data_IF_167694015801
#
_entry.id   IF_167694015801
#
_cell.length_a   1.000
_cell.length_b   1.000
_cell.length_c   1.000
_cell.angle_alpha   90.00
_cell.angle_beta   90.00
_cell.angle_gamma   90.00
#
_symmetry.space_group_name_H-M   'P 1'
#
loop_
_entity.id
_entity.type
_entity.pdbx_description
1 polymer ?
#
# COMPACT_ATOMS: atom_id res chain seq x y z
N UNK A 1 -15.42 16.43 -47.36
CA UNK A 1 -14.25 15.24 -46.54
C UNK A 1 -14.25 14.08 -47.87
N UNK A 2 -13.20 13.31 -47.63
CA UNK A 2 -13.07 12.27 -48.14
C UNK A 2 -12.20 11.15 -47.37
N UNK A 3 -12.01 9.82 -47.61
CA UNK A 3 -11.42 8.90 -46.86
C UNK A 3 -11.02 8.28 -48.30
N UNK A 4 -9.75 7.82 -47.81
CA UNK A 4 -8.71 7.35 -48.98
C UNK A 4 -7.53 6.93 -48.16
N UNK A 5 -6.89 5.40 -49.02
CA UNK A 5 -5.98 5.22 -48.69
C UNK A 5 -4.79 5.87 -49.55
N UNK A 6 -3.72 5.27 -48.83
CA UNK A 6 -2.28 5.87 -49.38
C UNK A 6 -1.30 4.96 -48.84
N UNK A 7 -0.55 3.97 -49.66
CA UNK A 7 0.20 2.61 -48.94
C UNK A 7 -0.98 1.91 -48.04
N UNK A 8 0.16 1.19 -47.06
CA UNK A 8 -0.68 0.37 -46.16
C UNK A 8 -1.74 1.50 -45.19
N UNK A 9 -2.11 2.83 -45.18
CA UNK A 9 -2.25 3.64 -44.22
C UNK A 9 -3.98 4.53 -44.35
N UNK A 10 -5.05 4.38 -44.20
CA UNK A 10 -5.76 5.33 -44.21
C UNK A 10 -5.96 6.69 -44.04
N UNK A 11 -6.45 7.34 -44.64
CA UNK A 11 -6.03 8.83 -44.74
C UNK A 11 -7.74 9.94 -44.79
N UNK A 12 -7.63 10.62 -44.38
CA UNK A 12 -8.90 12.06 -44.24
C UNK A 12 -8.06 13.21 -45.11
N UNK A 13 -9.21 13.41 -45.87
CA UNK A 13 -9.12 14.71 -47.03
C UNK A 13 -9.81 15.69 -46.15
N UNK A 14 -9.47 17.37 -46.50
CA UNK A 14 -10.37 17.59 -45.27
C UNK A 14 -10.40 18.70 -46.51
N UNK A 15 -9.76 19.36 -47.15
CA UNK A 15 -9.66 20.56 -48.15
C UNK A 15 -8.47 20.42 -48.83
N UNK A 16 -8.45 20.66 -50.25
CA UNK A 16 -7.32 20.64 -51.11
C UNK A 16 -5.77 21.10 -50.45
N UNK A 17 -4.81 20.20 -50.10
CA UNK A 17 -3.81 20.28 -49.59
C UNK A 17 -3.93 20.02 -48.41
N UNK A 18 -4.89 19.52 -47.67
CA UNK A 18 -4.87 19.39 -46.12
C UNK A 18 -5.41 18.09 -45.80
N UNK A 19 -4.36 16.91 -45.63
CA UNK A 19 -4.76 15.59 -45.52
C UNK A 19 -4.26 15.02 -44.13
N UNK A 20 -4.75 14.11 -43.27
CA UNK A 20 -4.53 13.78 -41.99
C UNK A 20 -4.33 12.09 -42.48
N UNK A 21 -3.36 11.09 -42.21
CA UNK A 21 -3.10 9.97 -41.90
C UNK A 21 -3.79 9.58 -40.61
N UNK A 22 -4.82 8.44 -40.91
CA UNK A 22 -5.66 7.80 -39.45
C UNK A 22 -4.49 6.67 -38.64
N UNK A 23 -3.40 6.39 -39.04
CA UNK A 23 -2.61 5.47 -38.69
C UNK A 23 -3.29 4.32 -38.34
N UNK A 24 -3.91 3.68 -38.92
CA UNK A 24 -4.95 2.40 -39.31
C UNK A 24 -4.73 1.82 -40.66
N UNK A 25 -4.91 0.30 -40.62
CA UNK A 25 -4.70 -0.71 -41.72
C UNK A 25 -5.98 -0.89 -42.20
N UNK A 26 -6.98 -1.29 -41.52
CA UNK A 26 -8.31 -1.05 -41.01
C UNK A 26 -9.34 -0.66 -41.51
N UNK A 27 -9.90 -0.78 -42.94
CA UNK A 27 -10.97 -0.12 -43.04
C UNK A 27 -12.13 -0.08 -42.65
N UNK A 28 -12.68 -1.15 -42.03
CA UNK A 28 -14.16 -0.56 -41.08
C UNK A 28 -13.47 0.53 -39.50
N UNK A 29 -12.56 0.06 -39.46
CA UNK A 29 -12.03 1.29 -38.39
C UNK A 29 -12.04 2.89 -38.79
N UNK A 30 -11.26 3.10 -39.78
CA UNK A 30 -10.85 3.79 -40.78
C UNK A 30 -12.29 4.99 -41.33
N UNK A 31 -13.24 4.08 -41.35
CA UNK A 31 -15.08 4.94 -41.94
C UNK A 31 -15.49 5.02 -40.78
N UNK A 32 -15.41 4.29 -39.25
CA UNK A 32 -15.95 4.75 -38.13
C UNK A 32 -15.32 5.78 -37.86
N UNK A 33 -13.71 6.54 -37.53
CA UNK A 33 -13.05 7.07 -37.12
C UNK A 33 -12.99 8.35 -38.51
N UNK A 34 -13.40 8.46 -39.88
CA UNK A 34 -14.08 9.40 -41.10
C UNK A 34 -15.40 9.67 -40.53
N UNK A 35 -16.64 9.02 -39.82
CA UNK A 35 -17.96 9.03 -39.31
C UNK A 35 -17.90 10.15 -38.43
N UNK A 36 -16.79 10.09 -37.22
CA UNK A 36 -16.36 10.81 -35.92
C UNK A 36 -15.82 12.43 -36.70
N UNK A 37 -15.24 12.44 -37.10
CA UNK A 37 -14.02 13.63 -37.87
C UNK A 37 -15.21 14.12 -38.35
N UNK A 38 -15.99 13.37 -39.55
CA UNK A 38 -17.58 14.56 -40.35
C UNK A 38 -17.86 14.84 -39.28
N UNK A 39 -18.51 14.65 -38.05
CA UNK A 39 -19.48 15.52 -37.50
C UNK A 39 -18.86 16.34 -36.20
N UNK A 40 -17.72 16.43 -36.41
CA UNK A 40 -16.88 16.97 -35.38
C UNK A 40 -16.26 18.76 -36.21
N UNK A 41 -16.06 17.90 -37.35
CA UNK A 41 -15.97 18.74 -38.59
C UNK A 41 -16.72 19.98 -38.89
N UNK A 42 -18.37 19.46 -39.06
CA UNK A 42 -19.57 19.86 -38.93
C UNK A 42 -20.17 20.67 -37.90
N UNK A 43 -19.27 20.30 -36.84
CA UNK A 43 -19.41 21.63 -35.23
C UNK A 43 -17.78 22.90 -35.08
N UNK A 44 -17.13 22.98 -36.25
CA UNK A 44 -16.18 23.56 -36.49
C UNK A 44 -14.81 23.30 -35.76
N UNK A 45 -14.99 22.36 -34.75
CA UNK A 45 -13.40 21.77 -33.96
C UNK A 45 -12.84 20.82 -34.86
N UNK A 46 -11.22 21.00 -34.95
CA UNK A 46 -10.64 20.57 -35.68
C UNK A 46 -10.09 19.25 -34.98
N UNK A 47 -10.43 17.76 -35.20
CA UNK A 47 -10.49 17.01 -34.07
C UNK A 47 -8.94 16.50 -34.60
N UNK A 48 -8.25 16.32 -33.64
CA UNK A 48 -6.77 15.30 -33.98
C UNK A 48 -7.25 13.65 -33.83
N UNK A 49 -7.57 13.29 -35.29
CA UNK A 49 -8.49 11.67 -35.49
C UNK A 49 -7.18 10.84 -35.33
N UNK A 50 -6.16 10.38 -34.54
CA UNK A 50 -5.04 9.65 -34.42
C UNK A 50 -5.61 8.55 -34.28
N UNK A 51 -5.14 7.47 -34.51
CA UNK A 51 -5.11 6.02 -34.05
C UNK A 51 -4.37 5.89 -32.68
N UNK A 52 -3.13 6.65 -32.91
CA UNK A 52 -2.30 6.63 -31.61
C UNK A 52 -3.33 7.18 -30.38
N UNK A 53 -4.32 7.81 -30.48
CA UNK A 53 -5.25 8.33 -29.27
C UNK A 53 -5.82 7.10 -29.08
N UNK A 54 -6.02 5.89 -29.02
CA UNK A 54 -6.14 5.00 -28.62
C UNK A 54 -5.56 3.76 -27.66
N UNK A 55 -5.07 4.80 -27.12
CA UNK A 55 -4.50 3.51 -25.92
C UNK A 55 -5.93 2.85 -25.06
N UNK A 56 -5.95 1.20 -24.99
CA UNK A 56 -6.60 0.70 -24.19
C UNK A 56 -6.24 0.45 -23.42
N UNK A 57 -6.96 0.32 -22.16
CA UNK A 57 -6.74 0.19 -20.77
C UNK A 57 -6.05 -0.74 -20.69
N UNK A 58 -5.84 -1.86 -21.42
CA UNK A 58 -4.55 -2.78 -21.06
C UNK A 58 -3.72 -2.28 -21.50
N UNK A 59 -3.16 -1.80 -23.11
CA UNK A 59 -1.99 -1.19 -23.08
C UNK A 59 -1.51 0.03 -22.61
N UNK A 60 -2.00 0.60 -21.80
CA UNK A 60 -1.77 1.49 -20.68
C UNK A 60 -1.28 0.91 -19.40
N UNK A 61 -2.11 -0.21 -19.14
CA UNK A 61 -0.95 -0.86 -18.32
C UNK A 61 0.29 -1.41 -18.23
N UNK A 62 0.14 -2.06 -19.24
CA UNK A 62 1.82 -2.10 -19.94
C UNK A 62 2.36 -1.27 -20.08
N UNK A 63 2.08 -0.02 -20.14
CA UNK A 63 3.22 1.23 -20.28
C UNK A 63 3.22 1.86 -19.08
N UNK A 64 1.86 1.68 -18.16
CA UNK A 64 2.03 2.24 -16.88
C UNK A 64 3.42 1.29 -16.07
N UNK A 65 3.12 -0.29 -16.18
CA UNK A 65 4.00 -1.30 -15.25
C UNK A 65 5.61 -0.98 -16.07
N UNK A 66 5.98 -1.22 -16.87
CA UNK A 66 6.78 -0.69 -17.99
C UNK A 66 8.02 0.69 -16.99
N UNK A 67 7.36 1.87 -16.83
CA UNK A 67 7.72 2.73 -16.30
C UNK A 67 8.07 2.18 -14.61
N UNK A 68 7.58 1.65 -13.80
CA UNK A 68 7.81 1.61 -12.89
C UNK A 68 9.12 0.47 -12.36
N UNK A 69 9.85 0.46 -13.31
CA UNK A 69 11.45 0.14 -13.32
C UNK A 69 11.76 0.38 -11.94
N UNK A 70 11.63 1.79 -11.08
CA UNK A 70 12.66 1.83 -9.49
C UNK A 70 11.52 1.85 -8.33
N UNK A 71 10.81 0.70 -8.84
CA UNK A 71 9.69 0.24 -7.22
C UNK A 71 10.33 -0.89 -7.04
N UNK A 72 9.98 -0.76 -5.25
CA UNK A 72 10.18 -2.19 -5.36
C UNK A 72 9.47 -3.28 -5.62
N UNK A 73 10.31 -4.98 -5.43
CA UNK A 73 9.18 -5.74 -6.29
C UNK A 73 7.64 -6.25 -6.18
N UNK A 74 7.48 -6.12 -4.44
CA UNK A 74 6.64 -6.22 -3.82
C UNK A 74 4.96 -5.14 -4.13
N UNK A 75 5.71 -4.06 -4.14
CA UNK A 75 4.87 -2.72 -4.77
C UNK A 75 4.20 -3.23 -6.36
N UNK A 76 5.46 -3.38 -6.94
CA UNK A 76 5.31 -3.86 -8.74
C UNK A 76 4.20 -5.38 -8.90
N UNK A 77 4.31 -6.42 -8.02
CA UNK A 77 3.79 -6.95 -7.80
C UNK A 77 1.81 -6.62 -7.18
N UNK A 78 1.92 -5.84 -6.26
CA UNK A 78 0.58 -5.34 -5.98
C UNK A 78 0.23 -4.35 -7.01
N UNK A 79 0.90 -3.44 -7.76
CA UNK A 79 0.10 -2.81 -8.95
C UNK A 79 -0.15 -3.78 -10.09
N UNK A 80 0.43 -4.76 -10.25
CA UNK A 80 -0.38 -5.44 -10.95
C UNK A 80 -1.35 -6.46 -10.27
N UNK A 81 -1.55 -6.80 -9.41
CA UNK A 81 -2.54 -7.52 -8.88
C UNK A 81 -4.21 -6.12 -8.87
N UNK A 82 -3.99 -4.98 -8.60
CA UNK A 82 -5.11 -4.29 -8.71
C UNK A 82 -5.24 -4.02 -9.97
N UNK A 83 -4.20 -3.82 -11.21
CA UNK A 83 -4.66 -3.38 -12.08
C UNK A 83 -5.62 -4.24 -13.31
N UNK A 84 -5.11 -5.62 -12.76
CA UNK A 84 -5.33 -6.91 -13.38
C UNK A 84 -6.82 -7.09 -13.09
N UNK A 85 -7.13 -6.97 -11.81
CA UNK A 85 -8.65 -6.86 -10.90
C UNK A 85 -9.30 -5.79 -11.63
N UNK A 86 -8.80 -4.30 -11.94
CA UNK A 86 -10.02 -3.32 -12.44
C UNK A 86 -10.25 -3.76 -14.32
N UNK A 87 -9.00 -4.26 -14.90
CA UNK A 87 -9.34 -5.23 -15.98
C UNK A 87 -10.24 -6.03 -16.35
N UNK A 88 -10.32 -6.82 -15.59
CA UNK A 88 -11.38 -8.18 -15.17
C UNK A 88 -12.93 -7.26 -14.95
N UNK A 89 -12.76 -6.30 -14.22
CA UNK A 89 -14.32 -5.80 -14.23
C UNK A 89 -14.79 -4.81 -14.95
N UNK A 90 -14.17 -4.12 -15.47
CA UNK A 90 -14.17 -2.91 -16.78
C UNK A 90 -13.99 -3.62 -17.89
N UNK A 91 -12.89 -4.41 -18.51
CA UNK A 91 -12.68 -4.86 -19.64
C UNK A 91 -11.62 -3.77 -20.21
N UNK A 92 -10.76 -5.03 -20.85
CA UNK A 92 -9.27 -4.18 -21.17
C UNK A 92 -9.25 -3.33 -22.24
N UNK A 93 -10.06 -4.04 -23.42
CA UNK A 93 -10.17 -3.32 -24.73
C UNK A 93 -11.04 -1.58 -24.82
N UNK A 94 -11.07 -1.29 -23.46
CA UNK A 94 -11.79 -0.21 -23.37
C UNK A 94 -10.95 1.46 -23.60
N UNK A 95 -10.96 2.31 -24.42
CA UNK A 95 -10.17 3.24 -24.70
C UNK A 95 -9.55 3.82 -23.15
N UNK A 96 -8.68 3.76 -23.03
CA UNK A 96 -8.15 4.85 -21.72
C UNK A 96 -9.20 6.28 -21.85
N UNK A 97 -8.87 7.15 -22.54
CA UNK A 97 -9.83 8.13 -22.72
C UNK A 97 -11.37 8.07 -22.47
N UNK A 98 -11.83 7.16 -22.27
CA UNK A 98 -13.37 6.78 -21.87
C UNK A 98 -13.53 6.20 -20.46
N UNK A 99 -12.40 5.78 -19.79
CA UNK A 99 -12.55 5.85 -18.31
C UNK A 99 -12.76 7.48 -17.52
N UNK A 100 -14.26 6.84 -16.73
CA UNK A 100 -14.19 7.74 -15.71
C UNK A 100 -14.69 7.34 -14.39
N UNK A 101 -15.33 8.16 -13.98
CA UNK A 101 -15.56 7.40 -12.12
C UNK A 101 -16.56 6.38 -12.07
N UNK A 102 -17.68 6.38 -12.54
CA UNK A 102 -18.24 5.20 -13.08
C UNK A 102 -18.05 3.94 -12.74
N UNK A 103 -16.41 3.61 -13.52
CA UNK A 103 -15.76 2.86 -13.71
C UNK A 103 -15.39 2.14 -12.40
N UNK A 104 -15.09 3.13 -11.88
CA UNK A 104 -14.59 2.68 -10.27
C UNK A 104 -15.62 2.41 -9.10
N UNK A 105 -16.67 3.10 -9.66
CA UNK A 105 -17.78 2.55 -8.96
C UNK A 105 -18.39 1.24 -9.11
N UNK A 106 -17.89 1.04 -10.67
CA UNK A 106 -18.71 -0.51 -11.08
C UNK A 106 -17.18 -2.01 -10.39
N UNK A 107 -16.27 -1.12 -10.15
CA UNK A 107 -15.21 -1.99 -9.80
C UNK A 107 -15.15 -2.42 -8.56
N UNK A 108 -15.77 -1.11 -7.53
CA UNK A 108 -16.27 -0.95 -6.06
C UNK A 108 -17.18 -2.30 -5.66
N UNK A 109 -18.53 -2.26 -6.44
CA UNK A 109 -19.50 -3.39 -6.55
C UNK A 109 -19.27 -4.33 -6.95
N UNK A 110 -18.53 -4.92 -7.92
CA UNK A 110 -17.69 -5.97 -8.42
C UNK A 110 -16.90 -6.92 -7.98
N UNK A 111 -16.10 -5.85 -7.00
CA UNK A 111 -15.57 -6.31 -5.91
C UNK A 111 -15.92 -6.93 -4.53
N UNK A 112 -16.80 -5.79 -4.06
CA UNK A 112 -17.55 -6.47 -2.95
C UNK A 112 -17.83 -7.46 -3.05
N UNK A 113 -19.35 -7.77 -4.29
CA UNK A 113 -19.83 -8.85 -4.55
C UNK A 113 -19.23 -10.06 -4.77
N UNK A 114 -17.89 -9.92 -4.83
CA UNK A 114 -16.77 -10.78 -5.35
C UNK A 114 -16.23 -11.29 -4.06
N UNK A 115 -17.10 -10.68 -2.51
CA UNK A 115 -16.50 -11.09 -1.37
C UNK A 115 -15.16 -10.57 -1.02
N UNK A 116 -14.47 -9.67 -1.55
CA UNK A 116 -13.22 -8.71 -1.34
C UNK A 116 -13.37 -7.90 -0.26
N UNK A 117 -12.79 -8.04 0.59
CA UNK A 117 -12.87 -7.47 2.29
C UNK A 117 -12.56 -5.47 1.58
N UNK A 118 -13.37 -4.79 1.96
CA UNK A 118 -13.13 -2.94 1.91
C UNK A 118 -11.70 -2.83 2.02
N UNK A 119 -10.82 -3.85 2.85
CA UNK A 119 -9.31 -2.79 2.88
C UNK A 119 -8.88 -3.64 1.65
N UNK A 120 -8.77 -4.37 0.79
CA UNK A 120 -8.09 -5.03 0.15
C UNK A 120 -8.15 -4.12 -1.70
N UNK A 121 -9.79 -3.84 -1.20
CA UNK A 121 -10.36 -3.29 -2.71
C UNK A 121 -10.12 -1.75 -2.04
N UNK A 122 -9.92 -1.10 -1.09
CA UNK A 122 -9.29 0.23 -0.92
C UNK A 122 -7.87 0.39 -1.61
N UNK A 123 -7.02 -0.70 -1.18
CA UNK A 123 -5.66 -1.31 -1.45
C UNK A 123 -5.31 -0.99 -3.14
N UNK A 124 -6.37 -1.93 -3.74
CA UNK A 124 -6.67 -1.81 -5.03
C UNK A 124 -6.75 -0.46 -5.96
N UNK A 125 -7.88 0.54 -5.11
CA UNK A 125 -7.67 1.26 -5.77
C UNK A 125 -6.91 2.51 -5.41
N UNK A 126 -5.61 2.62 -4.44
CA UNK A 126 -4.65 3.39 -4.26
C UNK A 126 -3.99 3.57 -5.11
N UNK A 127 -3.84 1.45 -5.50
CA UNK A 127 -2.55 1.74 -6.94
C UNK A 127 -3.17 1.68 -8.16
N UNK A 128 -4.69 1.86 -8.44
CA UNK A 128 -5.54 2.48 -9.44
C UNK A 128 -4.96 3.77 -9.49
N UNK A 129 -5.43 4.69 -7.99
CA UNK A 129 -5.17 6.34 -8.08
C UNK A 129 -3.77 6.85 -8.55
N UNK A 130 -2.71 6.02 -8.48
CA UNK A 130 -1.35 6.02 -9.00
C UNK A 130 -1.23 5.78 -10.38
N UNK A 131 -1.72 5.05 -10.59
CA UNK A 131 -1.90 4.90 -12.50
C UNK A 131 -2.39 5.62 -12.99
N UNK A 132 -3.53 5.82 -12.72
CA UNK A 132 -4.48 7.01 -13.14
C UNK A 132 -3.93 8.58 -13.14
N UNK A 133 -3.82 9.06 -11.64
CA UNK A 133 -2.39 10.04 -11.70
C UNK A 133 -1.32 9.97 -12.87
N UNK A 134 -0.56 9.17 -12.63
CA UNK A 134 0.58 8.74 -13.90
C UNK A 134 0.01 9.39 -15.73
N UNK A 135 -1.22 8.66 -15.40
CA UNK A 135 -1.99 8.80 -17.05
C UNK A 135 -2.26 10.61 -17.57
N UNK A 136 -2.63 10.91 -16.45
CA UNK A 136 -3.27 12.33 -16.32
C UNK A 136 -1.49 13.25 -16.50
N UNK A 137 -0.78 12.81 -15.96
CA UNK A 137 0.56 13.67 -15.63
C UNK A 137 1.13 13.56 -16.80
N UNK A 138 1.38 12.48 -17.84
CA UNK A 138 1.71 12.25 -19.16
C UNK A 138 0.43 12.69 -20.12
N UNK A 139 -0.43 13.54 -19.77
CA UNK A 139 -1.64 13.59 -20.90
C UNK A 139 -2.08 12.86 -21.59
N UNK A 140 -2.05 11.50 -21.24
CA UNK A 140 -2.69 10.12 -21.62
C UNK A 140 -4.32 10.29 -21.54
N UNK A 141 -4.79 10.77 -20.63
CA UNK A 141 -6.18 11.27 -20.37
C UNK A 141 -6.39 12.81 -20.01
N UNK A 142 -7.71 13.54 -20.56
CA UNK A 142 -7.39 14.95 -20.48
C UNK A 142 -7.85 15.38 -19.36
N UNK A 143 -8.83 14.35 -18.48
CA UNK A 143 -9.06 14.97 -17.40
C UNK A 143 -8.90 14.04 -15.97
N UNK A 144 -8.05 14.68 -14.64
CA UNK A 144 -7.86 13.32 -14.02
C UNK A 144 -9.30 13.15 -13.62
N UNK A 145 -9.13 11.81 -13.29
CA UNK A 145 -10.16 10.71 -12.81
C UNK A 145 -10.31 10.58 -11.23
N UNK A 146 -11.36 10.66 -10.80
CA UNK A 146 -11.68 10.75 -9.45
C UNK A 146 -11.55 9.04 -8.67
N UNK A 147 -10.45 9.07 -8.06
CA UNK A 147 -10.83 7.77 -7.35
C UNK A 147 -11.02 7.87 -5.91
N UNK A 148 -12.53 7.51 -5.56
CA UNK A 148 -12.46 7.47 -3.73
C UNK A 148 -12.55 6.20 -3.26
N UNK A 149 -12.09 6.53 -2.38
CA UNK A 149 -11.65 5.43 -1.53
C UNK A 149 -13.01 4.88 -0.46
N UNK A 150 -13.46 3.44 -0.09
CA UNK A 150 -14.69 3.07 0.25
C UNK A 150 -14.62 3.48 1.96
N UNK A 151 -15.72 4.18 2.26
CA UNK A 151 -15.73 4.62 3.52
C UNK A 151 -15.66 3.84 4.46
N UNK A 152 -14.65 3.76 5.82
CA UNK A 152 -14.53 2.98 6.82
C UNK A 152 -14.41 3.15 8.22
N UNK A 153 -15.38 2.43 9.02
CA UNK A 153 -15.37 2.97 10.43
C UNK A 153 -13.72 2.56 10.69
N UNK A 154 -13.30 4.14 11.43
CA UNK A 154 -12.06 4.14 12.54
C UNK A 154 -12.49 2.73 13.71
N UNK A 155 -11.01 1.85 13.38
CA UNK A 155 -11.49 1.30 14.83
C UNK A 155 -10.09 1.16 14.96
N UNK A 156 -9.85 0.78 16.59
CA UNK A 156 -8.43 0.93 17.44
C UNK A 156 -7.73 -0.37 16.88
N UNK A 157 -6.58 -0.43 16.71
CA UNK A 157 -5.75 -1.15 16.36
C UNK A 157 -6.40 -2.25 17.52
N UNK A 158 -6.42 -3.97 17.35
CA UNK A 158 -6.09 -4.87 18.16
C UNK A 158 -4.60 -4.55 18.90
N UNK A 159 -4.90 -5.20 20.36
CA UNK A 159 -3.89 -4.87 21.20
C UNK A 159 -3.76 -6.20 22.25
N UNK A 160 -2.68 -6.75 22.66
CA UNK A 160 -2.90 -7.77 23.65
C UNK A 160 -3.02 -7.42 25.10
N UNK A 161 -3.94 -8.11 25.50
CA UNK A 161 -4.03 -7.79 27.48
C UNK A 161 -2.93 -8.70 27.73
N UNK A 162 -2.59 -8.32 28.89
CA UNK A 162 -1.74 -8.92 30.09
C UNK A 162 -1.65 -10.39 29.45
N UNK A 163 -2.55 -11.01 30.18
CA UNK A 163 -2.62 -12.38 30.13
C UNK A 163 -2.53 -13.29 28.83
N UNK A 164 -2.70 -12.55 27.67
CA UNK A 164 -2.44 -12.77 26.38
C UNK A 164 -1.19 -12.88 25.88
N UNK A 165 -0.72 -11.85 26.56
CA UNK A 165 1.03 -11.58 26.30
C UNK A 165 1.29 -12.65 27.09
N UNK A 166 1.08 -13.04 28.58
CA UNK A 166 1.69 -14.28 29.46
C UNK A 166 1.70 -15.28 28.42
N UNK A 167 0.43 -15.93 27.99
CA UNK A 167 -0.12 -17.08 27.39
C UNK A 167 0.92 -17.05 25.97
N UNK A 168 1.26 -15.63 25.43
CA UNK A 168 2.00 -16.05 24.10
C UNK A 168 3.44 -16.56 24.37
N UNK A 169 3.90 -16.08 25.72
CA UNK A 169 5.78 -15.92 26.06
C UNK A 169 5.47 -17.15 26.15
N UNK A 170 4.89 -17.94 27.54
CA UNK A 170 5.06 -19.33 28.31
C UNK A 170 4.79 -19.91 26.91
N UNK A 171 4.22 -20.22 25.96
CA UNK A 171 3.93 -21.12 24.84
C UNK A 171 5.49 -20.77 24.07
N UNK A 172 5.86 -19.51 23.76
CA UNK A 172 6.77 -19.46 22.38
C UNK A 172 8.08 -19.67 23.31
N UNK A 173 8.16 -19.67 24.54
CA UNK A 173 9.28 -19.86 25.39
C UNK A 173 9.84 -21.50 25.52
N UNK A 174 8.36 -22.43 25.55
CA UNK A 174 8.68 -23.67 25.31
C UNK A 174 8.81 -24.69 24.38
N UNK A 175 7.79 -23.70 23.32
CA UNK A 175 8.24 -24.20 21.74
C UNK A 175 8.49 -24.21 20.60
N UNK A 176 9.05 -22.69 20.59
CA UNK A 176 9.88 -21.93 19.79
C UNK A 176 10.51 -20.74 20.27
N UNK A 177 11.43 -21.07 21.28
CA UNK A 177 12.39 -20.41 21.85
C UNK A 177 12.99 -18.72 20.86
N UNK A 178 12.97 -19.41 19.01
CA UNK A 178 13.60 -18.17 18.34
C UNK A 178 12.60 -17.27 18.25
N UNK A 179 11.37 -17.61 18.37
CA UNK A 179 10.46 -16.45 17.70
C UNK A 179 9.95 -15.71 19.28
N UNK A 180 10.22 -16.57 20.20
CA UNK A 180 9.95 -16.14 21.83
C UNK A 180 10.61 -14.86 21.77
N UNK A 181 12.04 -14.92 21.20
CA UNK A 181 13.20 -13.94 21.46
C UNK A 181 12.65 -12.65 20.83
N UNK A 182 11.89 -13.10 19.46
CA UNK A 182 11.63 -11.74 18.71
C UNK A 182 10.06 -11.56 18.92
N UNK A 183 9.60 -12.08 19.83
CA UNK A 183 8.40 -11.64 20.42
C UNK A 183 8.67 -10.39 21.04
N UNK A 184 9.28 -10.90 22.58
CA UNK A 184 10.03 -10.04 23.37
C UNK A 184 10.80 -9.01 23.07
N UNK A 185 11.14 -8.86 22.32
CA UNK A 185 12.54 -7.84 21.24
C UNK A 185 11.22 -6.63 20.51
N UNK A 186 10.52 -7.76 19.92
CA UNK A 186 8.95 -6.42 20.15
C UNK A 186 8.27 -6.00 20.67
N UNK A 187 7.91 -6.62 21.73
CA UNK A 187 6.98 -5.53 22.63
C UNK A 187 7.75 -4.92 23.30
N UNK A 188 9.27 -5.07 23.80
CA UNK A 188 10.01 -4.15 24.75
C UNK A 188 9.85 -2.77 23.86
N UNK A 189 10.33 -2.80 22.22
CA UNK A 189 11.15 -1.92 21.72
C UNK A 189 9.48 -1.21 20.29
N UNK A 190 8.97 -1.89 20.39
CA UNK A 190 7.58 -1.29 19.08
C UNK A 190 8.27 -1.71 18.01
N UNK A 191 9.72 -2.48 17.49
CA UNK A 191 9.77 -2.38 16.55
C UNK A 191 8.92 -3.48 15.50
N UNK A 192 9.28 -3.04 13.81
CA UNK A 192 8.82 -3.94 12.36
C UNK A 192 9.14 -5.45 12.86
N UNK A 193 8.27 -6.64 11.85
CA UNK A 193 8.42 -7.45 12.08
C UNK A 193 10.04 -7.98 11.37
N UNK A 194 10.19 -6.62 10.30
CA UNK A 194 10.88 -6.85 9.26
C UNK A 194 12.31 -5.76 9.85
N UNK A 195 12.06 -5.05 10.40
CA UNK A 195 13.06 -4.35 11.54
C UNK A 195 13.80 -5.00 12.71
N UNK A 196 12.88 -6.02 13.44
CA UNK A 196 13.63 -6.77 14.39
C UNK A 196 14.22 -8.09 13.15
N UNK A 197 14.33 -8.41 12.49
CA UNK A 197 14.70 -9.66 11.26
C UNK A 197 15.89 -8.99 10.90
N UNK A 198 15.99 -8.20 10.83
CA UNK A 198 17.17 -7.15 9.72
C UNK A 198 18.40 -6.85 10.65
N UNK A 199 17.77 -6.56 12.19
CA UNK A 199 18.84 -6.23 12.92
C UNK A 199 19.97 -6.58 13.32
N UNK A 200 21.42 -5.98 12.79
CA UNK A 200 22.11 -7.01 12.84
C UNK A 200 23.56 -5.83 14.84
N UNK A 201 24.37 -7.10 15.30
CA UNK A 201 25.24 -6.47 16.08
C UNK A 201 25.73 -5.26 15.80
N UNK A 202 26.19 -5.06 15.15
CA UNK A 202 26.65 -3.57 14.41
C UNK A 202 25.85 -2.23 14.67
N UNK A 203 24.30 -2.59 15.13
CA UNK A 203 23.38 -1.79 15.08
C UNK A 203 22.94 -1.49 16.88
N UNK A 204 23.43 -2.63 17.10
CA UNK A 204 23.41 -2.27 18.81
C UNK A 204 24.27 -2.09 19.55
N UNK A 205 23.56 -1.09 20.50
CA UNK A 205 25.25 -0.10 21.08
C UNK A 205 24.54 -0.43 22.61
N UNK A 206 25.34 -0.01 23.74
CA UNK A 206 25.03 -0.55 24.82
C UNK A 206 23.63 0.01 25.40
N UNK A 207 22.96 1.05 25.39
CA UNK A 207 21.71 2.16 25.58
C UNK A 207 20.61 1.65 24.46
N UNK A 208 21.10 2.05 23.23
CA UNK A 208 19.96 1.92 22.03
C UNK A 208 20.03 1.25 21.20
N UNK A 209 19.16 0.87 20.37
CA UNK A 209 19.47 0.55 18.94
C UNK A 209 19.30 1.36 17.73
N UNK A 210 19.83 1.05 16.44
CA UNK A 210 19.96 1.72 15.73
C UNK A 210 18.95 1.21 14.39
N UNK A 211 18.00 1.80 14.30
CA UNK A 211 16.74 0.67 13.29
C UNK A 211 17.01 1.59 11.87
N UNK A 212 17.34 0.62 10.69
CA UNK A 212 17.22 1.15 9.33
C UNK A 212 15.39 0.72 9.01
N UNK A 213 14.82 1.95 8.65
CA UNK A 213 13.41 1.64 8.52
C UNK A 213 13.11 1.78 6.80
N UNK A 214 11.60 2.13 6.31
CA UNK A 214 11.50 2.20 5.27
C UNK A 214 12.21 3.11 4.40
N UNK A 215 12.95 2.86 3.12
CA UNK A 215 13.22 4.06 2.78
C UNK A 215 14.62 4.88 3.38
N UNK A 216 15.46 4.01 4.21
CA UNK A 216 16.77 4.27 5.05
C UNK A 216 16.82 5.10 6.08
N UNK A 217 15.53 5.43 6.39
CA UNK A 217 14.97 6.12 7.74
C UNK A 217 15.54 5.83 8.62
N UNK A 218 16.36 6.63 9.10
CA UNK A 218 16.92 5.95 11.01
C UNK A 218 16.71 6.36 11.91
N UNK A 219 16.36 5.35 12.89
CA UNK A 219 15.89 6.32 14.42
C UNK A 219 16.71 5.15 15.45
N UNK A 220 16.62 5.97 16.70
CA UNK A 220 17.22 5.47 17.70
C UNK A 220 16.02 4.93 18.73
N UNK A 221 15.68 3.56 18.93
CA UNK A 221 15.39 2.51 19.66
C UNK A 221 16.40 2.47 21.22
N UNK A 222 15.27 2.98 22.53
CA UNK A 222 16.11 2.54 23.69
C UNK A 222 15.95 1.33 23.89
N UNK A 223 17.22 0.62 24.50
CA UNK A 223 17.21 -0.41 24.92
C UNK A 223 16.50 -0.62 26.44
N UNK A 224 15.67 -1.17 27.05
CA UNK A 224 15.79 -1.34 28.35
C UNK A 224 16.19 -3.24 28.51
N UNK A 225 16.14 -3.73 29.31
CA UNK A 225 16.83 -4.67 30.25
C UNK A 225 15.90 -6.19 29.48
N UNK A 226 14.80 -6.13 29.82
CA UNK A 226 13.90 -7.08 28.41
C UNK A 226 14.30 -7.19 27.06
N UNK A 227 14.39 -6.10 26.50
CA UNK A 227 14.86 -5.86 25.12
C UNK A 227 16.23 -6.81 24.88
N UNK A 228 17.65 -5.95 25.72
CA UNK A 228 18.71 -7.36 25.56
C UNK A 228 18.63 -8.23 26.14
N UNK A 229 17.86 -8.66 27.03
CA UNK A 229 17.77 -10.29 27.40
C UNK A 229 17.25 -10.89 26.41
N UNK A 230 16.69 -10.45 25.15
CA UNK A 230 15.70 -11.03 24.39
C UNK A 230 16.55 -11.08 22.93
N UNK A 231 17.58 -10.12 22.67
CA UNK A 231 18.72 -10.27 22.33
C UNK A 231 19.45 -11.46 22.14
N UNK A 232 20.08 -11.59 23.66
CA UNK A 232 21.12 -12.38 24.32
C UNK A 232 22.29 -12.37 23.83
N UNK A 233 23.55 -13.26 24.23
CA UNK A 233 24.69 -12.71 24.14
C UNK A 233 25.15 -11.89 23.46
N UNK A 234 25.26 -10.49 23.38
CA UNK A 234 26.70 -9.87 22.60
C UNK A 234 27.66 -10.64 21.43
N UNK A 235 27.40 -10.22 20.34
CA UNK A 235 28.36 -10.69 19.18
C UNK A 235 29.10 -9.36 18.38
N UNK A 236 30.24 -9.51 18.23
CA UNK A 236 30.62 -8.37 17.35
C UNK A 236 29.98 -7.94 15.89
N UNK A 237 30.07 -8.93 14.90
CA UNK A 237 29.19 -8.98 13.69
C UNK A 237 28.05 -9.83 13.80
N UNK A 238 27.36 -9.44 12.56
CA UNK A 238 25.90 -10.69 12.25
C UNK A 238 25.02 -10.17 12.50
N UNK A 239 24.04 -11.09 12.66
CA UNK A 239 22.35 -11.03 13.07
C UNK A 239 21.70 -10.90 14.44
N UNK A 240 21.08 -10.10 15.07
CA UNK A 240 20.74 -10.23 16.34
C UNK A 240 20.17 -11.76 16.33
N UNK A 241 18.69 -12.00 15.43
CA UNK A 241 17.93 -12.63 14.96
C UNK A 241 18.03 -13.77 14.29
N UNK A 242 17.79 -15.18 14.43
CA UNK A 242 17.67 -16.08 13.22
C UNK A 242 16.97 -15.77 11.82
N UNK A 243 18.09 -15.83 10.64
CA UNK A 243 17.73 -15.45 9.71
C UNK A 243 16.59 -16.35 8.75
N UNK A 244 15.70 -16.35 8.83
CA UNK A 244 14.75 -17.01 8.15
C UNK A 244 13.66 -15.86 7.29
N UNK A 245 13.37 -16.62 6.48
CA UNK A 245 12.27 -15.46 5.71
C UNK A 245 11.01 -14.71 6.52
N UNK A 246 10.61 -13.89 6.13
CA UNK A 246 9.81 -12.89 6.66
C UNK A 246 8.65 -13.57 6.76
N UNK A 247 7.64 -14.16 6.38
CA UNK A 247 6.91 -14.89 5.78
C UNK A 247 6.42 -15.96 7.17
N UNK A 248 7.69 -16.89 6.75
CA UNK A 248 8.28 -17.96 8.06
C UNK A 248 7.56 -17.02 9.37
N UNK A 249 8.12 -16.08 10.12
CA UNK A 249 8.48 -15.75 11.19
C UNK A 249 6.36 -14.71 11.45
N UNK A 250 6.33 -14.61 10.52
CA UNK A 250 4.24 -14.77 10.33
C UNK A 250 3.28 -15.88 10.86
N UNK A 251 4.23 -16.72 10.17
CA UNK A 251 3.70 -18.10 9.95
C UNK A 251 3.54 -18.94 11.72
N UNK A 252 5.01 -18.86 12.44
CA UNK A 252 5.08 -19.19 13.27
C UNK A 252 4.55 -18.49 14.38
N UNK A 253 4.76 -17.14 14.55
CA UNK A 253 4.16 -16.52 14.99
C UNK A 253 2.28 -16.85 15.39
N UNK A 254 1.89 -16.84 14.35
CA UNK A 254 0.63 -17.20 14.08
C UNK A 254 0.45 -18.57 14.41
N UNK A 255 1.31 -19.78 14.83
CA UNK A 255 0.92 -21.00 15.09
C UNK A 255 0.70 -20.62 16.39
N UNK A 256 1.84 -19.84 17.32
CA UNK A 256 2.14 -19.69 18.90
C UNK A 256 0.50 -19.03 19.14
N UNK A 257 -0.21 -17.92 18.17
CA UNK A 257 -0.93 -17.32 18.73
C UNK A 257 -2.23 -18.36 19.06
N UNK A 258 -2.26 -19.01 17.58
CA UNK A 258 -3.93 -19.75 17.80
C UNK A 258 -3.74 -21.39 19.15
N UNK A 259 -2.53 -22.04 19.21
CA UNK A 259 -2.16 -22.61 20.12
C UNK A 259 -2.66 -22.05 21.65
N UNK A 260 -2.55 -20.47 21.70
CA UNK A 260 -3.46 -19.37 22.77
C UNK A 260 -4.46 -19.35 22.66
N UNK A 261 -5.35 -19.76 21.78
CA UNK A 261 -6.48 -19.07 21.40
C UNK A 261 -6.74 -18.28 20.43
N UNK A 262 -5.95 -17.55 19.62
CA UNK A 262 -5.64 -15.72 19.90
C UNK A 262 -5.79 -16.13 18.35
N UNK A 263 -7.37 -16.43 17.39
CA UNK A 263 -6.96 -16.19 15.98
C UNK A 263 -7.08 -14.72 15.15
N UNK A 264 -6.94 -13.49 15.52
CA UNK A 264 -7.37 -12.67 15.27
C UNK A 264 -5.77 -11.58 15.58
N UNK A 265 -5.09 -12.01 15.87
CA UNK A 265 -3.45 -11.37 16.58
C UNK A 265 -2.26 -11.65 15.02
N UNK A 266 -1.79 -10.89 14.74
CA UNK A 266 -0.18 -11.22 14.00
C UNK A 266 0.70 -10.19 15.00
N UNK A 267 1.72 -10.55 14.16
CA UNK A 267 3.23 -10.05 14.78
C UNK A 267 3.10 -8.63 14.62
N UNK A 268 2.43 -7.98 13.79
CA UNK A 268 2.22 -6.49 13.91
C UNK A 268 1.48 -6.15 15.27
N UNK A 269 0.59 -6.87 15.72
CA UNK A 269 -0.01 -6.72 17.19
C UNK A 269 0.65 -6.48 18.30
N UNK A 270 1.85 -7.16 18.07
CA UNK A 270 3.02 -6.68 19.22
C UNK A 270 3.04 -5.40 19.31
N UNK A 271 3.80 -4.82 18.45
CA UNK A 271 3.93 -3.34 18.26
C UNK A 271 2.66 -2.56 18.62
N UNK A 272 1.60 -2.91 18.18
CA UNK A 272 0.24 -1.85 18.32
C UNK A 272 0.18 -2.30 20.37
N UNK A 273 0.74 -3.39 20.49
CA UNK A 273 0.57 -3.43 22.69
C UNK A 273 1.72 -3.16 23.12
N UNK A 274 2.83 -2.62 22.20
CA UNK A 274 4.03 -1.95 22.57
C UNK A 274 3.78 -0.39 22.69
N UNK A 275 2.99 -0.02 21.86
CA UNK A 275 2.79 1.39 21.51
C UNK A 275 1.82 1.73 22.56
N UNK A 276 0.25 1.24 23.10
CA UNK A 276 -0.79 1.06 24.00
C UNK A 276 -0.17 1.30 25.44
N UNK A 277 1.24 0.49 25.42
CA UNK A 277 1.78 0.47 26.91
C UNK A 277 2.60 1.71 26.93
N UNK A 278 3.59 1.76 26.40
CA UNK A 278 4.73 3.30 25.84
C UNK A 278 3.07 4.16 26.35
N UNK A 279 1.54 4.33 26.44
CA UNK A 279 1.20 5.39 26.26
C UNK A 279 -0.07 5.18 28.21
N UNK A 280 0.03 4.35 27.92
CA UNK A 280 -1.05 3.57 29.43
C UNK A 280 0.36 4.17 30.64
N UNK A 281 1.76 3.82 30.29
CA UNK A 281 2.81 4.24 31.56
C UNK A 281 2.81 6.11 31.25
N UNK A 282 2.77 6.56 30.29
CA UNK A 282 2.35 8.03 30.33
C UNK A 282 3.27 8.76 29.03
N UNK A 283 4.01 7.70 28.68
CA UNK A 283 5.17 8.32 27.49
C UNK A 283 4.31 9.39 26.67
N UNK A 284 4.92 10.55 26.53
CA UNK A 284 3.98 11.57 25.60
C UNK A 284 4.15 11.25 23.48
N UNK A 285 3.03 11.57 22.73
CA UNK A 285 2.81 11.01 21.55
C UNK A 285 3.94 11.13 21.29
N UNK A 286 4.46 11.98 21.09
CA UNK A 286 5.95 12.28 20.29
C UNK A 286 6.81 11.50 20.33
N UNK A 287 7.41 11.43 21.50
CA UNK A 287 8.23 10.12 21.72
C UNK A 287 7.68 8.70 21.38
N UNK A 288 6.65 8.95 21.75
CA UNK A 288 6.16 7.19 20.90
C UNK A 288 6.53 7.57 19.33
N UNK A 289 5.61 8.26 18.73
CA UNK A 289 5.90 8.50 17.31
C UNK A 289 7.47 8.53 16.90
N UNK A 290 8.81 9.08 17.86
CA UNK A 290 9.88 9.09 17.08
C UNK A 290 10.25 7.48 17.83
N UNK A 291 9.95 6.77 18.60
CA UNK A 291 10.71 5.59 18.84
C UNK A 291 9.92 4.52 17.80
N UNK A 292 8.80 4.88 17.31
CA UNK A 292 7.98 3.73 16.30
C UNK A 292 8.38 3.75 15.28
N UNK A 293 8.77 5.39 14.74
CA UNK A 293 9.34 5.90 13.41
C UNK A 293 8.08 5.80 12.38
N UNK A 294 7.13 6.64 13.22
CA UNK A 294 6.07 7.14 12.17
C UNK A 294 6.17 8.23 11.44
N UNK A 295 6.56 8.19 10.22
CA UNK A 295 6.08 9.44 9.25
C UNK A 295 5.31 10.38 9.57
N UNK A 296 4.01 9.92 9.64
CA UNK A 296 3.25 10.55 9.68
C UNK A 296 2.31 10.47 10.89
N UNK A 297 2.14 11.79 11.61
CA UNK A 297 1.06 12.01 13.41
C UNK A 297 0.13 10.87 12.88
N UNK A 298 -0.78 11.03 11.93
CA UNK A 298 -2.10 10.26 11.66
C UNK A 298 -2.02 8.83 12.50
N UNK A 299 -0.71 8.47 12.18
CA UNK A 299 -0.58 6.88 12.39
C UNK A 299 -0.29 6.52 14.13
N UNK A 300 0.32 7.92 14.72
CA UNK A 300 0.55 7.86 16.18
C UNK A 300 -1.45 8.23 16.68
N UNK A 301 -1.80 9.47 16.48
CA UNK A 301 -3.04 9.69 16.52
C UNK A 301 -4.15 8.11 16.61
N UNK A 302 -4.02 7.06 16.57
CA UNK A 302 -5.00 5.96 16.86
C UNK A 302 -4.78 6.15 17.91
N UNK A 303 -3.33 6.47 19.26
CA UNK A 303 -3.40 5.81 20.56
C UNK A 303 -4.26 7.09 21.25
N UNK A 304 -4.32 8.36 20.09
CA UNK A 304 -4.50 9.81 21.16
C UNK A 304 -5.69 9.54 22.23
N UNK A 305 -6.84 8.37 21.43
CA UNK A 305 -7.75 7.93 22.59
C UNK A 305 -7.77 7.08 23.59
N UNK A 306 -6.40 6.66 23.32
CA UNK A 306 -6.07 5.93 25.30
C UNK A 306 -5.56 6.74 25.75
N UNK A 307 -4.84 7.51 25.08
CA UNK A 307 -3.93 9.22 26.00
C UNK A 307 -4.74 9.53 26.87
N UNK A 308 -5.78 10.40 25.82
CA UNK A 308 -7.18 10.63 26.63
C UNK A 308 -7.60 10.49 28.03
N UNK A 309 -7.63 9.11 27.68
CA UNK A 309 -8.50 8.25 29.27
C UNK A 309 -7.46 8.23 29.86
N UNK A 310 -5.88 8.07 29.63
CA UNK A 310 -4.96 8.21 30.62
C UNK A 310 -5.00 9.49 31.49
N UNK A 311 -4.91 10.74 30.42
CA UNK A 311 -4.66 12.23 30.99
C UNK A 311 -6.05 11.95 31.97
N UNK A 312 -7.35 11.63 31.58
CA UNK A 312 -8.11 12.09 32.36
C UNK A 312 -8.31 11.29 33.69
N UNK A 313 -7.95 10.01 33.76
CA UNK A 313 -7.46 9.32 35.04
C UNK A 313 -6.35 9.76 35.76
N UNK A 314 -5.26 10.41 35.49
CA UNK A 314 -4.61 11.30 35.75
C UNK A 314 -5.11 12.55 36.70
N UNK A 315 -6.06 13.25 36.09
CA UNK A 315 -6.45 14.58 36.74
C UNK A 315 -7.48 14.54 37.23
N UNK A 316 -8.11 12.89 37.42
CA UNK A 316 -9.15 12.77 38.54
C UNK A 316 -8.09 12.77 39.96
N UNK A 317 -7.27 12.62 40.29
CA UNK A 317 -5.97 12.33 41.23
C UNK A 317 -6.00 13.98 41.82
N UNK A 318 -6.03 14.84 40.66
CA UNK A 318 -5.55 15.88 41.56
C UNK A 318 -7.08 16.81 42.73
N UNK A 319 -6.28 17.01 43.92
CA UNK A 319 -7.00 17.34 44.89
C UNK A 319 -6.64 18.38 45.28
N UNK A 320 -7.36 19.64 45.20
CA UNK A 320 -7.42 20.91 45.77
C UNK A 320 -7.55 21.14 47.44
#
# INVERSE_FOLDING_TARGET
>A
MRLFRRGEFWYIGFKRGVERSLRTKDKKEAKRLFKLAKAEYLKGRLVKLDASERVTLAEFFELYLQSRYNVRPLTLKKDRIALSAFIDSVGGGIALKLIRDTHFDKFKTDSIGRGIKPTSVNSYLRHLRTAFNWAFERKLIDKKVSVELLKRPKRLPRTLDPEEIKAIREHAMEHDPEIYRMIEFALWTGCRREEVRNLTWQNVHPNHVRIIGKGDKERIVPLLQGAKDAMGEPKDIGPVFLQIHIDTISHRFKDVARACGLEDVTFHTLRHSAATRMVEVGIRLEVIQEILGHADMSTTRIYAQIYNQVVMTEMEKLTY
#
